data_IF_276160218141
#
_entry.id   IF_276160218141
#
_cell.length_a   1.000
_cell.length_b   1.000
_cell.length_c   1.000
_cell.angle_alpha   90.00
_cell.angle_beta   90.00
_cell.angle_gamma   90.00
#
_symmetry.space_group_name_H-M   'P 1'
#
loop_
_entity.id
_entity.type
_entity.pdbx_description
1 polymer ?
#
# COMPACT_ATOMS: atom_id res chain seq x y z
N UNK A 1 -7.55 -15.86 17.67
CA UNK A 1 -7.71 -14.51 18.80
C UNK A 1 -6.72 -14.37 19.99
N UNK A 2 -6.38 -13.78 19.23
CA UNK A 2 -5.45 -13.07 20.17
C UNK A 2 -5.62 -12.79 21.65
N UNK A 3 -4.47 -13.14 22.77
CA UNK A 3 -4.70 -13.06 23.99
C UNK A 3 -4.44 -11.52 24.33
N UNK A 4 -5.91 -10.61 24.92
CA UNK A 4 -5.26 -9.15 25.20
C UNK A 4 -4.71 -9.09 26.24
N UNK A 5 -4.44 -9.83 27.13
CA UNK A 5 -3.66 -9.52 28.29
C UNK A 5 -2.09 -9.16 27.54
N UNK A 6 -1.60 -10.55 26.83
CA UNK A 6 -0.20 -10.13 26.30
C UNK A 6 0.07 -8.83 25.25
N UNK A 7 -1.52 -8.58 24.56
CA UNK A 7 -0.98 -7.34 23.82
C UNK A 7 -1.00 -5.99 24.27
N UNK A 8 -1.51 -6.21 25.34
CA UNK A 8 -1.55 -5.06 26.55
C UNK A 8 -0.16 -4.98 26.98
N UNK A 9 0.41 -5.96 27.29
CA UNK A 9 1.71 -6.39 28.05
C UNK A 9 3.25 -5.57 27.37
N UNK A 10 2.52 -6.23 25.73
CA UNK A 10 3.66 -5.97 24.72
C UNK A 10 3.60 -4.50 24.13
N UNK A 11 2.52 -3.82 24.13
CA UNK A 11 2.22 -2.85 24.00
C UNK A 11 2.73 -1.43 25.47
N UNK A 12 2.74 -1.84 26.39
CA UNK A 12 3.46 -1.24 27.83
C UNK A 12 4.68 -1.34 27.58
N UNK A 13 5.55 -2.24 26.44
CA UNK A 13 6.81 -2.24 26.86
C UNK A 13 7.34 -3.74 27.15
N UNK A 14 6.91 -4.27 27.78
CA UNK A 14 6.83 -5.50 27.83
C UNK A 14 8.11 -6.59 26.86
N UNK A 15 9.26 -6.74 26.96
CA UNK A 15 9.91 -7.66 26.46
C UNK A 15 9.67 -8.97 26.40
N UNK A 16 8.96 -10.02 26.83
CA UNK A 16 8.88 -11.08 27.19
C UNK A 16 7.48 -11.29 26.29
N UNK A 17 6.40 -10.58 26.51
CA UNK A 17 5.54 -10.23 25.39
C UNK A 17 5.88 -9.77 24.52
N UNK A 18 6.46 -8.45 23.78
CA UNK A 18 6.67 -8.09 22.93
C UNK A 18 6.90 -9.82 21.95
N UNK A 19 8.35 -10.09 22.51
CA UNK A 19 8.91 -11.17 21.94
C UNK A 19 7.86 -12.81 21.46
N UNK A 20 6.89 -12.70 22.37
CA UNK A 20 5.84 -13.69 21.98
C UNK A 20 4.86 -13.45 21.19
N UNK A 21 4.65 -12.13 21.44
CA UNK A 21 3.71 -11.53 20.06
C UNK A 21 4.24 -11.81 18.65
N UNK A 22 5.33 -11.48 18.57
CA UNK A 22 6.16 -11.49 17.46
C UNK A 22 6.30 -12.67 16.76
N UNK A 23 5.96 -13.60 17.80
CA UNK A 23 6.32 -15.06 17.38
C UNK A 23 5.09 -15.62 16.83
N UNK A 24 4.08 -15.80 17.62
CA UNK A 24 2.56 -15.48 17.54
C UNK A 24 2.00 -14.92 16.11
N UNK A 25 2.37 -13.42 16.33
CA UNK A 25 2.00 -12.99 14.40
C UNK A 25 2.79 -13.87 13.64
N UNK A 26 3.96 -14.45 13.49
CA UNK A 26 4.90 -15.28 12.05
C UNK A 26 3.86 -16.39 12.16
N UNK A 27 3.70 -17.16 13.41
CA UNK A 27 2.85 -18.43 13.42
C UNK A 27 1.08 -18.40 13.06
N UNK A 28 0.51 -17.05 13.18
CA UNK A 28 -0.98 -16.77 12.79
C UNK A 28 -1.27 -16.85 11.59
N UNK A 29 -2.51 -17.35 11.18
CA UNK A 29 -3.30 -17.11 10.00
C UNK A 29 -3.80 -16.01 9.97
N UNK A 30 -3.95 -15.56 8.22
CA UNK A 30 -4.42 -13.76 7.90
C UNK A 30 -5.76 -13.16 8.92
N UNK A 31 -6.42 -13.94 9.26
CA UNK A 31 -7.59 -13.35 10.33
C UNK A 31 -6.78 -12.65 11.56
N UNK A 32 -6.21 -13.99 12.28
CA UNK A 32 -5.40 -13.40 13.20
C UNK A 32 -4.45 -12.57 13.48
N UNK A 33 -3.91 -12.84 12.48
CA UNK A 33 -2.71 -11.31 12.06
C UNK A 33 -3.36 -10.02 12.09
N UNK A 34 -4.59 -10.21 11.52
CA UNK A 34 -5.27 -8.96 11.23
C UNK A 34 -5.50 -8.52 12.60
N UNK A 35 -6.52 -9.10 13.80
CA UNK A 35 -6.68 -8.76 14.84
C UNK A 35 -5.51 -8.73 15.52
N UNK A 36 -4.51 -9.04 15.75
CA UNK A 36 -3.07 -8.14 16.38
C UNK A 36 -2.81 -7.10 16.03
N UNK A 37 -3.06 -6.84 14.62
CA UNK A 37 -2.83 -4.72 13.91
C UNK A 37 -3.84 -4.45 14.16
N UNK A 38 -4.59 -4.79 14.45
CA UNK A 38 -5.83 -4.24 14.49
C UNK A 38 -5.76 -3.54 16.54
N UNK A 39 -5.62 -4.83 17.53
CA UNK A 39 -5.74 -4.65 18.51
C UNK A 39 -4.29 -3.45 19.07
N UNK A 40 -3.36 -3.65 18.21
CA UNK A 40 -2.00 -2.36 18.48
C UNK A 40 -1.93 -1.27 18.03
N UNK A 41 -3.03 -1.27 16.80
CA UNK A 41 -3.20 -0.12 15.58
C UNK A 41 -4.08 1.39 16.80
N UNK A 42 -4.86 1.52 18.23
CA UNK A 42 -5.61 1.99 18.48
C UNK A 42 -4.78 2.37 19.57
N UNK A 43 -3.81 1.88 20.59
CA UNK A 43 -2.58 1.68 21.56
C UNK A 43 -1.23 2.50 21.05
N UNK A 44 -0.92 2.15 20.07
CA UNK A 44 0.28 3.55 18.75
C UNK A 44 -0.56 4.63 18.76
N UNK A 45 -1.90 4.59 18.24
CA UNK A 45 -2.76 6.41 17.44
C UNK A 45 -3.02 6.79 19.33
N UNK A 46 -3.19 6.38 20.16
CA UNK A 46 -3.07 6.68 22.04
C UNK A 46 -1.67 7.28 22.35
N UNK A 47 -0.57 6.92 21.61
CA UNK A 47 0.56 7.26 21.76
C UNK A 47 1.64 6.11 22.77
N UNK A 48 1.14 5.12 23.08
CA UNK A 48 1.75 3.84 23.62
C UNK A 48 3.22 3.45 22.37
N UNK A 49 4.39 4.56 22.42
CA UNK A 49 5.53 4.43 22.02
C UNK A 49 6.20 2.82 21.81
N UNK A 50 5.74 1.82 22.66
CA UNK A 50 6.14 0.74 22.03
C UNK A 50 5.40 -0.22 21.23
N UNK A 51 4.08 -0.02 21.54
CA UNK A 51 2.65 -0.31 20.42
C UNK A 51 3.46 0.31 18.89
N UNK A 52 3.53 1.40 18.60
CA UNK A 52 3.73 1.93 17.70
C UNK A 52 5.28 1.22 16.76
N UNK A 53 6.19 1.10 17.30
CA UNK A 53 7.25 0.69 17.09
C UNK A 53 7.12 -0.97 16.94
N UNK A 54 5.83 -1.70 17.81
CA UNK A 54 6.06 -3.01 17.36
C UNK A 54 4.91 -3.07 16.03
N UNK A 55 3.92 -2.27 15.33
CA UNK A 55 3.44 -2.31 14.17
C UNK A 55 4.66 -2.32 13.43
N UNK A 56 5.45 -1.21 13.36
CA UNK A 56 7.13 -1.02 12.58
C UNK A 56 7.29 -1.96 12.37
N UNK A 57 8.03 -2.87 12.88
CA UNK A 57 8.28 -3.95 12.92
C UNK A 57 7.58 -4.95 12.20
N UNK A 58 6.08 -5.35 12.32
CA UNK A 58 5.24 -6.01 12.01
C UNK A 58 5.16 -5.48 10.52
N UNK A 59 4.91 -4.40 9.85
CA UNK A 59 4.75 -3.65 9.11
C UNK A 59 6.09 -3.52 7.78
N UNK A 60 7.26 -3.48 8.60
CA UNK A 60 8.41 -4.41 7.83
C UNK A 60 8.55 -5.67 7.60
N UNK A 61 9.05 -6.17 8.80
CA UNK A 61 9.45 -7.68 8.96
C UNK A 61 8.53 -8.93 7.72
N UNK A 62 6.97 -8.18 7.54
CA UNK A 62 5.73 -9.07 6.68
C UNK A 62 5.42 -8.31 5.49
N UNK A 63 6.42 -7.73 5.39
CA UNK A 63 6.05 -6.73 4.15
C UNK A 63 4.76 -6.23 3.77
N UNK A 64 4.23 -6.16 4.59
CA UNK A 64 2.80 -5.47 4.86
C UNK A 64 2.05 -4.13 3.65
N UNK A 65 2.85 -3.38 3.40
CA UNK A 65 3.24 -2.29 2.53
C UNK A 65 3.51 -2.79 1.36
N UNK A 66 3.88 -3.78 0.77
CA UNK A 66 5.01 -4.28 -0.52
C UNK A 66 3.79 -4.26 -1.42
N UNK A 67 2.90 -5.03 -1.54
CA UNK A 67 1.47 -5.28 -2.54
C UNK A 67 1.05 -3.73 -3.03
N UNK A 68 1.06 -2.90 -2.35
CA UNK A 68 0.57 -1.50 -2.87
C UNK A 68 1.58 -0.89 -3.52
N UNK A 69 3.04 -1.19 -2.81
CA UNK A 69 4.22 -0.41 -3.34
C UNK A 69 4.25 -0.66 -4.80
N UNK A 70 4.32 -2.57 -5.39
CA UNK A 70 4.86 -2.89 -6.46
C UNK A 70 3.68 -2.85 -7.50
N UNK A 71 2.56 -2.73 -7.09
CA UNK A 71 1.45 -1.85 -8.30
C UNK A 71 1.79 -0.89 -8.91
N UNK A 72 3.14 0.08 -8.47
CA UNK A 72 3.05 1.25 -9.12
C UNK A 72 4.53 1.15 -9.63
N UNK A 73 5.22 0.38 -8.79
CA UNK A 73 6.90 0.46 -9.10
C UNK A 73 7.44 -0.86 -9.36
N UNK A 74 8.31 -0.75 -9.94
CA UNK A 74 9.44 -1.49 -10.84
C UNK A 74 10.65 -1.70 -10.11
N UNK A 75 11.44 -0.67 -9.82
CA UNK A 75 12.73 -0.59 -9.75
C UNK A 75 13.41 -0.84 -7.83
N UNK A 76 13.89 -1.85 -8.11
CA UNK A 76 14.07 -2.32 -6.53
C UNK A 76 14.46 -1.18 -5.85
N UNK A 77 15.27 -0.20 -6.27
CA UNK A 77 15.65 0.67 -5.09
C UNK A 77 14.39 1.86 -5.30
N UNK A 78 13.65 1.95 -6.25
CA UNK A 78 12.41 2.46 -6.02
C UNK A 78 11.10 2.24 -4.89
N UNK A 79 11.58 0.84 -4.99
CA UNK A 79 10.58 0.40 -4.15
C UNK A 79 10.78 0.19 -2.48
N UNK A 80 12.08 0.15 -1.97
CA UNK A 80 13.09 0.31 -1.36
C UNK A 80 12.79 1.73 -0.45
N UNK A 81 12.82 2.61 -1.20
CA UNK A 81 12.51 3.80 -1.05
C UNK A 81 11.40 4.21 -0.90
N UNK A 82 10.24 3.64 -1.44
CA UNK A 82 9.28 3.49 -1.11
C UNK A 82 8.40 3.03 -0.10
N UNK A 83 9.19 1.78 0.67
CA UNK A 83 8.85 0.72 1.60
C UNK A 83 9.27 2.11 2.74
N UNK A 84 10.54 2.70 3.21
CA UNK A 84 11.08 3.28 4.32
C UNK A 84 10.01 4.63 4.16
N UNK A 85 9.84 5.51 3.38
CA UNK A 85 8.77 6.46 2.95
C UNK A 85 7.74 6.04 4.17
N UNK A 86 6.98 4.67 3.51
CA UNK A 86 5.58 4.74 4.15
C UNK A 86 6.22 4.35 5.86
N UNK A 87 7.16 3.46 6.29
CA UNK A 87 7.37 3.42 7.98
C UNK A 87 7.44 5.11 8.72
N UNK A 88 8.47 5.38 7.65
CA UNK A 88 8.27 7.03 8.48
C UNK A 88 6.82 7.48 8.38
N UNK A 89 6.00 7.08 7.04
CA UNK A 89 4.94 8.54 7.53
C UNK A 89 3.78 7.36 8.48
N UNK A 90 3.63 6.24 8.24
CA UNK A 90 3.03 5.58 9.31
C UNK A 90 3.35 5.89 11.05
N UNK A 91 4.95 6.14 11.12
CA UNK A 91 4.76 6.55 12.26
C UNK A 91 5.01 7.79 12.61
N UNK A 92 4.68 9.11 11.69
CA UNK A 92 4.05 10.56 11.81
C UNK A 92 2.98 10.47 12.15
N UNK A 93 1.73 9.82 11.09
CA UNK A 93 0.41 9.54 10.72
C UNK A 93 -0.39 8.76 12.33
N UNK A 94 0.44 7.78 12.64
CA UNK A 94 -0.14 7.02 14.03
C UNK A 94 -1.22 7.58 14.66
N UNK A 95 -1.22 8.88 15.00
CA UNK A 95 -2.22 9.18 15.82
C UNK A 95 -3.93 9.55 14.76
N UNK A 96 -3.33 10.09 13.92
CA UNK A 96 -4.89 10.02 12.66
C UNK A 96 -5.63 8.45 12.46
N UNK A 97 -4.90 7.28 13.01
CA UNK A 97 -5.63 6.09 12.84
C UNK A 97 -6.66 6.53 14.11
N UNK A 98 -8.13 6.15 13.05
CA UNK A 98 -9.69 6.42 13.97
C UNK A 98 -10.34 4.88 14.14
N UNK A 99 -9.39 3.85 13.41
CA UNK A 99 -9.86 2.52 13.60
C UNK A 99 -11.11 2.38 12.87
N UNK A 100 -11.26 3.39 11.46
CA UNK A 100 -12.64 3.19 10.29
C UNK A 100 -11.86 2.04 9.62
N UNK A 101 -10.93 2.01 9.47
CA UNK A 101 -10.59 0.37 8.65
C UNK A 101 -9.71 -0.12 9.17
N UNK A 102 -9.41 -1.18 8.88
CA UNK A 102 -7.97 -2.17 8.99
C UNK A 102 -7.00 -1.48 9.28
N UNK A 103 -5.83 -1.96 9.91
CA UNK A 103 -4.80 -1.15 10.19
C UNK A 103 -4.04 -1.57 8.75
N UNK A 104 -3.76 -3.14 8.50
CA UNK A 104 -3.25 -2.87 7.13
C UNK A 104 -3.74 -2.34 5.84
N UNK A 105 -4.64 -1.83 5.65
CA UNK A 105 -5.31 -1.61 4.87
C UNK A 105 -5.07 0.53 4.79
N UNK A 106 -5.15 0.96 6.01
CA UNK A 106 -4.46 2.34 6.09
C UNK A 106 -3.15 2.51 5.80
N UNK A 107 -2.31 1.13 6.40
CA UNK A 107 -0.76 1.02 5.67
C UNK A 107 -0.80 1.17 3.89
N UNK A 108 -2.24 0.17 3.92
CA UNK A 108 -1.08 0.15 2.09
C UNK A 108 -1.68 1.48 1.58
N UNK A 109 -2.53 2.23 2.03
CA UNK A 109 -3.14 3.07 1.51
C UNK A 109 -1.91 4.42 1.30
N UNK A 110 -0.88 4.63 2.45
CA UNK A 110 -0.07 5.27 2.83
C UNK A 110 0.81 4.81 2.05
N UNK A 111 1.36 3.67 1.98
CA UNK A 111 2.51 3.25 1.00
C UNK A 111 2.08 3.92 -0.61
N UNK A 112 0.83 3.21 -0.79
CA UNK A 112 0.60 3.77 -2.62
C UNK A 112 0.58 5.54 -2.48
N UNK A 113 0.60 6.23 -1.37
CA UNK A 113 1.16 7.73 -1.84
C UNK A 113 2.66 7.75 -1.95
N UNK A 114 3.36 6.89 -1.16
CA UNK A 114 4.82 6.98 -0.73
C UNK A 114 5.02 6.74 -2.51
N UNK A 115 4.58 5.88 -3.21
CA UNK A 115 4.91 4.77 -4.34
C UNK A 115 4.54 6.14 -5.08
N UNK A 116 3.55 6.90 -5.48
CA UNK A 116 3.34 7.64 -6.50
C UNK A 116 4.24 8.66 -6.46
N UNK A 117 4.78 9.01 -5.07
CA UNK A 117 6.00 10.39 -4.67
C UNK A 117 6.78 10.02 -5.64
N UNK A 118 7.50 8.95 -5.36
CA UNK A 118 8.80 8.07 -5.75
C UNK A 118 8.50 8.29 -7.56
N UNK A 119 7.44 7.35 -7.80
CA UNK A 119 7.39 7.67 -9.62
C UNK A 119 7.37 9.21 -10.46
N UNK A 120 6.36 10.38 -9.55
CA UNK A 120 6.46 11.80 -9.86
C UNK A 120 7.80 11.48 -9.97
N UNK A 121 8.86 12.19 -9.11
CA UNK A 121 9.96 12.19 -8.61
C UNK A 121 10.95 11.77 -9.90
N UNK A 122 10.79 10.41 -10.25
CA UNK A 122 11.56 10.03 -11.38
C UNK A 122 11.32 10.20 -12.36
N UNK A 123 9.50 10.66 -13.00
CA UNK A 123 9.33 11.24 -13.98
C UNK A 123 9.73 12.56 -14.35
N UNK A 124 9.73 13.63 -13.34
CA UNK A 124 10.06 14.95 -13.51
C UNK A 124 12.13 14.76 -13.84
N UNK A 125 12.59 13.73 -13.08
CA UNK A 125 14.00 13.53 -13.58
C UNK A 125 14.59 12.97 -15.11
N UNK A 126 13.65 12.47 -15.13
CA UNK A 126 13.55 11.87 -16.78
C UNK A 126 13.64 13.06 -17.98
N UNK A 127 12.83 13.75 -17.97
CA UNK A 127 12.89 14.96 -19.03
C UNK A 127 14.14 15.85 -19.08
N UNK A 128 14.95 16.20 -20.10
CA UNK A 128 14.36 16.13 -21.25
C UNK A 128 15.08 14.98 -21.96
N UNK A 129 14.24 14.68 -23.27
CA UNK A 129 14.87 14.10 -24.31
C UNK A 129 14.65 12.44 -24.42
N UNK A 130 13.82 12.01 -25.36
CA UNK A 130 13.36 11.11 -26.22
C UNK A 130 12.36 9.75 -25.33
N UNK A 131 11.94 9.38 -26.72
CA UNK A 131 11.20 7.77 -26.52
C UNK A 131 11.68 6.66 -26.13
N UNK A 132 12.11 6.34 -25.61
CA UNK A 132 12.12 4.63 -25.08
C UNK A 132 11.34 4.20 -23.63
N UNK A 133 10.38 3.44 -23.96
CA UNK A 133 10.05 2.62 -23.10
C UNK A 133 10.57 1.39 -22.79
N UNK A 134 11.57 1.44 -21.48
CA UNK A 134 12.61 0.18 -21.08
C UNK A 134 12.14 -0.93 -21.20
N UNK A 135 12.31 -2.17 -21.60
CA UNK A 135 12.07 -3.39 -22.55
C UNK A 135 12.86 -4.33 -20.96
N UNK A 136 12.36 -4.29 -19.87
CA UNK A 136 12.78 -4.89 -18.57
C UNK A 136 11.98 -5.70 -17.92
N UNK A 137 10.50 -5.98 -18.57
CA UNK A 137 9.89 -6.52 -18.52
C UNK A 137 9.88 -8.46 -18.11
N UNK A 138 11.09 -8.56 -17.95
CA UNK A 138 11.62 -10.18 -18.00
C UNK A 138 11.89 -11.20 -16.57
N UNK A 139 11.63 -10.70 -15.62
CA UNK A 139 11.94 -10.79 -14.47
C UNK A 139 11.08 -11.56 -13.19
N UNK A 140 10.61 -11.88 -13.61
CA UNK A 140 9.04 -12.12 -12.43
C UNK A 140 8.12 -13.35 -13.08
N UNK A 141 8.95 -14.41 -13.22
CA UNK A 141 8.71 -16.04 -14.04
C UNK A 141 8.84 -17.04 -12.78
N UNK A 142 7.89 -16.64 -11.67
CA UNK A 142 6.89 -18.03 -10.50
C UNK A 142 6.27 -16.83 -9.28
N UNK A 143 5.63 -17.10 -9.18
CA UNK A 143 4.68 -17.66 -8.47
C UNK A 143 3.07 -18.11 -8.31
N UNK A 144 2.68 -18.35 -7.39
CA UNK A 144 1.61 -19.06 -7.70
C UNK A 144 0.12 -18.56 -8.15
N UNK A 145 -0.82 -19.14 -8.63
CA UNK A 145 -2.56 -18.41 -9.07
C UNK A 145 -2.78 -16.98 -8.45
N UNK A 146 -2.86 -17.27 -7.11
CA UNK A 146 -3.09 -14.94 -6.78
C UNK A 146 -2.19 -14.10 -7.24
N UNK A 147 -0.80 -14.75 -7.27
CA UNK A 147 0.06 -13.97 -8.18
C UNK A 147 0.13 -13.78 -9.93
N UNK A 148 -0.33 -14.60 -9.93
CA UNK A 148 -0.89 -14.49 -11.69
C UNK A 148 -1.98 -13.13 -11.71
N UNK A 149 -3.26 -12.99 -11.12
CA UNK A 149 -3.65 -12.35 -10.78
C UNK A 149 -3.23 -11.10 -10.58
N UNK A 150 -2.98 -10.75 -9.45
CA UNK A 150 -1.83 -9.72 -9.58
C UNK A 150 -1.08 -8.91 -10.64
N UNK A 151 -0.26 -10.06 -10.62
CA UNK A 151 1.11 -10.04 -11.93
C UNK A 151 0.06 -9.14 -13.45
N UNK A 152 -1.35 -10.00 -13.59
CA UNK A 152 -2.20 -9.50 -14.70
C UNK A 152 -3.02 -8.40 -14.22
N UNK A 153 -3.53 -8.02 -13.16
CA UNK A 153 -3.99 -6.56 -12.96
C UNK A 153 -3.43 -5.36 -13.03
N UNK A 154 -1.46 -5.63 -12.57
CA UNK A 154 -0.55 -4.70 -12.72
C UNK A 154 -0.54 -4.28 -13.80
N UNK A 155 -0.02 -5.88 -15.08
CA UNK A 155 0.37 -5.28 -16.33
C UNK A 155 -0.70 -3.98 -17.14
N UNK A 156 -2.43 -4.73 -16.62
CA UNK A 156 -2.73 -3.75 -17.24
C UNK A 156 -3.07 -1.88 -16.92
N UNK A 157 -2.78 -2.65 -15.53
CA UNK A 157 -2.56 -0.86 -14.91
C UNK A 157 -1.21 -0.10 -15.22
N UNK A 158 -0.07 -0.98 -16.10
CA UNK A 158 0.71 0.18 -16.04
C UNK A 158 0.73 0.55 -18.00
N UNK A 159 -0.08 0.18 -18.65
CA UNK A 159 -0.75 0.28 -19.84
C UNK A 159 -1.47 1.53 -19.64
N UNK A 160 -2.06 1.92 -18.67
CA UNK A 160 -3.08 3.31 -18.46
C UNK A 160 -2.32 4.38 -18.28
N UNK A 161 -2.57 4.95 -18.93
CA UNK A 161 -1.73 6.62 -18.32
C UNK A 161 -2.16 7.24 -16.91
N UNK A 162 -0.39 7.39 -16.68
CA UNK A 162 -0.98 7.65 -14.92
C UNK A 162 -1.84 9.04 -14.27
N UNK A 163 -2.08 10.00 -15.22
CA UNK A 163 -3.21 10.47 -14.12
C UNK A 163 -4.86 10.03 -14.40
N UNK A 164 -4.94 8.55 -14.90
CA UNK A 164 -6.09 8.11 -14.92
C UNK A 164 -5.76 7.00 -14.06
N UNK A 165 -4.95 6.30 -14.08
CA UNK A 165 -4.31 5.39 -13.43
C UNK A 165 -4.40 5.10 -12.33
N UNK A 166 -3.77 6.79 -11.59
CA UNK A 166 -3.82 6.91 -10.31
C UNK A 166 -5.23 7.23 -9.41
N UNK A 167 -6.15 8.19 -10.36
CA UNK A 167 -7.96 8.35 -10.28
C UNK A 167 -8.21 6.90 -10.07
N UNK A 168 -8.45 6.10 -10.63
CA UNK A 168 -8.71 4.47 -10.76
C UNK A 168 -7.82 3.82 -9.23
N UNK A 169 -6.87 3.60 -9.17
CA UNK A 169 -5.91 3.06 -8.45
C UNK A 169 -6.66 3.92 -6.61
N UNK A 170 -6.96 5.02 -6.30
CA UNK A 170 -7.60 5.66 -5.53
C UNK A 170 -9.26 5.67 -5.28
N UNK A 171 -9.61 5.15 -6.24
CA UNK A 171 -11.29 4.89 -6.56
C UNK A 171 -11.46 3.34 -5.79
N UNK A 172 -10.87 2.48 -6.70
CA UNK A 172 -10.89 1.09 -6.41
C UNK A 172 -10.19 0.76 -5.48
N UNK A 173 -8.90 0.54 -5.30
CA UNK A 173 -8.20 0.07 -3.76
C UNK A 173 -8.07 0.92 -2.01
N UNK A 174 -7.90 2.25 -2.46
CA UNK A 174 -8.46 3.06 -1.37
C UNK A 174 -9.54 3.49 -0.96
N UNK A 175 -10.85 2.70 -1.73
CA UNK A 175 -12.04 3.34 -1.63
C UNK A 175 -12.41 4.60 -1.15
N UNK A 176 -11.35 5.51 -2.07
CA UNK A 176 -12.05 7.15 -1.58
C UNK A 176 -13.07 7.75 -2.25
N UNK A 177 -14.16 8.65 -1.77
CA UNK A 177 -14.63 9.04 -2.84
C UNK A 177 -14.63 10.24 -3.78
N UNK A 178 -15.13 10.82 -5.10
CA UNK A 178 -15.01 11.54 -5.13
C UNK A 178 -14.06 12.75 -5.17
N UNK A 179 -15.05 13.50 -3.99
CA UNK A 179 -14.53 14.55 -3.29
C UNK A 179 -12.75 14.26 -2.56
N UNK A 180 -12.76 13.26 -1.90
CA UNK A 180 -11.24 12.88 -1.47
C UNK A 180 -10.30 12.78 -2.56
N UNK A 181 -10.53 12.20 -3.75
CA UNK A 181 -9.80 12.27 -4.50
C UNK A 181 -9.90 13.35 -5.31
N UNK A 182 -10.63 14.30 -5.26
CA UNK A 182 -10.45 15.61 -5.88
C UNK A 182 -9.53 16.53 -5.32
N UNK A 183 -9.72 16.37 -3.95
CA UNK A 183 -8.83 16.79 -3.27
C UNK A 183 -7.67 16.65 -2.83
N UNK A 184 -7.23 14.96 -2.56
CA UNK A 184 -6.29 14.83 -2.89
C UNK A 184 -4.86 14.87 -4.47
N UNK A 185 -5.42 15.08 -5.49
CA UNK A 185 -5.10 15.29 -6.69
C UNK A 185 -5.16 16.76 -6.96
N UNK A 186 -5.79 17.55 -6.50
CA UNK A 186 -5.32 18.96 -7.03
C UNK A 186 -6.44 19.27 -7.78
N UNK A 187 -7.26 18.38 -8.06
CA UNK A 187 -8.31 18.81 -9.54
C UNK A 187 -10.04 18.43 -9.38
N UNK A 188 -10.89 19.23 -10.16
CA UNK A 188 -12.50 19.07 -9.90
C UNK A 188 -12.57 17.35 -9.96
N UNK A 189 -13.81 17.72 -9.25
CA UNK A 189 -15.03 16.45 -8.79
C UNK A 189 -14.79 15.61 -10.34
N UNK A 190 -15.23 16.57 -11.20
CA UNK A 190 -15.87 16.22 -12.30
C UNK A 190 -14.27 15.72 -13.40
N UNK A 191 -13.18 16.32 -13.01
CA UNK A 191 -12.25 15.75 -13.77
C UNK A 191 -11.84 14.41 -13.38
N UNK A 192 -12.13 14.12 -11.93
CA UNK A 192 -11.62 12.54 -11.57
C UNK A 192 -12.75 11.33 -11.84
N UNK A 193 -14.09 12.03 -11.76
CA UNK A 193 -14.65 11.10 -12.68
C UNK A 193 -14.32 10.44 -13.95
N UNK A 194 -14.64 11.90 -15.12
CA UNK A 194 -13.52 11.52 -16.13
C UNK A 194 -12.67 10.87 -16.29
N UNK A 195 -11.48 10.79 -15.24
CA UNK A 195 -10.27 10.32 -15.38
C UNK A 195 -10.41 8.86 -15.06
N UNK A 196 -11.27 7.99 -14.34
CA UNK A 196 -11.85 7.05 -13.99
C UNK A 196 -12.61 6.08 -14.83
N UNK A 197 -13.21 6.70 -15.67
CA UNK A 197 -14.20 6.22 -16.59
C UNK A 197 -13.17 6.41 -18.14
N UNK A 198 -12.50 6.84 -18.50
CA UNK A 198 -11.09 7.14 -18.82
C UNK A 198 -10.21 5.72 -18.65
N UNK A 199 -9.97 5.59 -17.74
CA UNK A 199 -9.22 4.45 -16.93
C UNK A 199 -9.75 3.13 -17.42
N UNK A 200 -10.95 3.12 -16.97
CA UNK A 200 -12.08 1.47 -17.09
C UNK A 200 -11.84 1.50 -18.42
N UNK A 201 -12.46 2.40 -19.53
CA UNK A 201 -12.55 1.96 -20.94
C UNK A 201 -10.81 1.67 -21.32
N UNK A 202 -9.77 1.94 -21.19
CA UNK A 202 -8.64 1.76 -21.64
C UNK A 202 -8.21 0.49 -21.33
N UNK A 203 -8.81 0.09 -19.69
CA UNK A 203 -8.77 -1.38 -19.35
C UNK A 203 -9.83 -2.27 -20.05
N UNK A 204 -11.00 -2.08 -20.41
CA UNK A 204 -11.63 -2.54 -20.95
C UNK A 204 -10.96 -3.23 -22.52
N UNK A 205 -10.37 -2.46 -23.29
CA UNK A 205 -9.89 -2.48 -24.54
C UNK A 205 -9.27 -3.39 -24.58
N UNK A 206 -7.97 -3.84 -23.31
CA UNK A 206 -7.20 -4.68 -23.52
C UNK A 206 -7.70 -6.12 -22.84
N UNK A 207 -8.91 -5.71 -22.04
CA UNK A 207 -9.13 -7.24 -22.10
C UNK A 207 -9.94 -8.31 -22.66
N UNK A 208 -10.22 -7.23 -24.23
CA UNK A 208 -11.22 -7.75 -25.76
C UNK A 208 -10.19 -8.29 -26.12
N UNK A 209 -8.60 -8.53 -25.67
CA UNK A 209 -7.54 -8.81 -26.51
C UNK A 209 -6.89 -10.14 -26.19
N UNK A 210 -8.18 -10.95 -25.08
CA UNK A 210 -7.37 -11.91 -24.67
C UNK A 210 -8.86 -12.84 -24.89
N UNK A 211 -9.43 -12.64 -25.55
CA UNK A 211 -10.89 -13.40 -25.85
C UNK A 211 -10.66 -14.47 -27.20
#
# INVERSE_FOLDING_TARGET
MTDPVLLRSAADGDAAARGALVTEFAAAGPDDRIEILDGLAPLGAAGAVPATELLLELVHRHRIAQPAITTLLVDPADIEDAAQLTLIAVMEKISQFEGRSRFQTWVRAIARNEALQVLRRKQRKTEPATDEVPEQAAFSRRLSSVVADELAVRQALDRVPEPYREALILREFDQLGYDEIAERLGVPVGTVRSRIARARDLLAKQTWHWS
#
